data_IF_387512423590
#
_entry.id   IF_387512423590
#
_cell.length_a   1.000
_cell.length_b   1.000
_cell.length_c   1.000
_cell.angle_alpha   90.00
_cell.angle_beta   90.00
_cell.angle_gamma   90.00
#
_symmetry.space_group_name_H-M   'P 1'
#
loop_
_entity.id
_entity.type
_entity.pdbx_description
1 polymer ?
#
# COMPACT_ATOMS: atom_id res chain seq x y z
N UNK A 1 -11.85 8.63 20.82
CA UNK A 1 -10.64 8.87 20.65
C UNK A 1 -10.85 10.78 21.10
N UNK A 2 -10.10 11.25 21.98
CA UNK A 2 -10.05 12.17 22.67
C UNK A 2 -9.27 13.60 21.50
N UNK A 3 -9.41 13.53 20.20
CA UNK A 3 -8.83 14.54 19.07
C UNK A 3 -9.03 16.04 19.20
N UNK A 4 -8.52 16.70 19.88
CA UNK A 4 -8.80 18.12 19.72
C UNK A 4 -9.20 18.47 18.07
N UNK A 5 -9.69 19.22 17.85
CA UNK A 5 -10.27 19.77 16.76
C UNK A 5 -10.24 21.17 16.77
N UNK A 6 -9.54 22.00 16.09
CA UNK A 6 -9.92 23.56 15.84
C UNK A 6 -9.72 24.04 14.83
N UNK A 7 -11.27 25.17 14.81
CA UNK A 7 -11.81 25.72 13.34
C UNK A 7 -11.27 27.43 13.14
N UNK A 8 -10.70 27.45 11.88
CA UNK A 8 -10.58 28.89 11.71
C UNK A 8 -10.50 29.53 10.73
N UNK A 9 -10.62 31.11 10.34
CA UNK A 9 -10.88 31.57 8.92
C UNK A 9 -9.33 31.55 8.54
N UNK A 10 -8.55 31.84 7.62
CA UNK A 10 -7.75 32.39 7.25
C UNK A 10 -7.59 32.64 5.57
N UNK A 11 -7.08 34.37 5.30
CA UNK A 11 -6.77 34.21 3.70
C UNK A 11 -5.72 33.10 2.91
N UNK A 12 -6.18 32.71 1.85
CA UNK A 12 -5.16 32.11 1.42
C UNK A 12 -3.82 32.12 0.74
N UNK A 13 -3.20 33.34 1.71
CA UNK A 13 -2.20 33.80 1.63
C UNK A 13 -1.22 33.17 3.01
N UNK A 14 -1.98 33.50 4.09
CA UNK A 14 -1.48 32.54 5.45
C UNK A 14 -1.84 31.31 5.47
N UNK A 15 -2.99 30.73 4.90
CA UNK A 15 -2.65 29.48 4.35
C UNK A 15 -1.74 29.20 3.64
N UNK A 16 -1.30 29.40 2.42
CA UNK A 16 0.04 29.00 2.05
C UNK A 16 1.07 28.83 2.88
N UNK A 17 1.45 29.88 3.48
CA UNK A 17 2.28 29.75 5.03
C UNK A 17 2.43 29.38 5.82
N UNK A 18 1.33 28.69 6.11
CA UNK A 18 0.95 27.51 7.21
C UNK A 18 1.13 26.24 6.80
N UNK A 19 1.50 25.67 5.35
CA UNK A 19 1.57 24.54 4.78
C UNK A 19 2.70 24.59 4.34
N UNK A 20 3.36 25.66 4.21
CA UNK A 20 4.62 25.95 3.77
C UNK A 20 4.75 25.36 2.05
N UNK A 21 6.48 25.46 1.62
CA UNK A 21 6.73 25.18 0.28
C UNK A 21 6.70 23.70 -0.25
N UNK A 22 6.94 22.65 1.27
CA UNK A 22 7.27 21.15 1.12
C UNK A 22 5.76 20.88 1.20
N UNK A 23 4.81 21.39 1.29
CA UNK A 23 3.60 20.63 1.55
C UNK A 23 2.75 19.23 0.67
N UNK A 24 3.90 19.18 -0.77
CA UNK A 24 3.81 18.00 -1.54
C UNK A 24 4.40 16.76 -0.81
N UNK A 25 5.20 17.19 -0.06
CA UNK A 25 6.11 15.65 0.77
C UNK A 25 5.80 15.22 1.68
N UNK A 26 4.35 15.59 2.48
CA UNK A 26 3.78 15.14 3.15
C UNK A 26 3.33 13.28 2.57
N UNK A 27 3.89 12.78 3.10
CA UNK A 27 3.78 11.17 2.33
C UNK A 27 2.82 10.55 1.83
N UNK A 28 1.91 11.12 3.04
CA UNK A 28 0.26 10.04 2.76
C UNK A 28 -0.26 10.91 1.90
N UNK A 29 -0.01 11.67 1.27
CA UNK A 29 -1.00 12.59 0.29
C UNK A 29 -0.83 11.85 -1.00
N UNK A 30 -2.09 12.18 -2.32
CA UNK A 30 -1.61 11.63 -3.62
C UNK A 30 -0.80 13.07 -4.41
N UNK A 31 -0.38 12.28 -5.45
CA UNK A 31 -0.07 12.75 -6.33
C UNK A 31 -0.80 14.39 -6.82
N UNK A 32 -0.65 15.37 -7.83
CA UNK A 32 -1.58 16.41 -8.27
C UNK A 32 -1.96 15.47 -9.86
N UNK A 33 -3.11 15.50 -9.85
CA UNK A 33 -4.14 15.21 -10.84
C UNK A 33 -3.60 16.31 -11.99
N UNK A 34 -3.75 16.12 -13.01
CA UNK A 34 -4.78 17.05 -14.03
C UNK A 34 -5.65 16.68 -14.72
N UNK A 35 -7.06 17.65 -13.70
CA UNK A 35 -8.18 16.71 -13.83
C UNK A 35 -8.66 18.29 -15.06
N UNK A 36 -10.16 17.60 -16.41
CA UNK A 36 -10.12 18.96 -16.55
C UNK A 36 -10.77 19.87 -16.12
N UNK A 37 -11.47 19.91 -14.70
CA UNK A 37 -12.26 20.96 -14.46
C UNK A 37 -11.10 21.93 -13.09
N UNK A 38 -9.89 21.75 -13.40
CA UNK A 38 -8.61 22.57 -13.21
C UNK A 38 -8.68 23.81 -13.26
N UNK A 39 -9.01 23.91 -14.82
CA UNK A 39 -9.06 25.65 -15.10
C UNK A 39 -10.29 26.36 -14.73
N UNK A 40 -11.34 25.27 -14.70
CA UNK A 40 -12.90 25.97 -14.34
C UNK A 40 -12.46 26.72 -12.66
N UNK A 41 -12.23 25.57 -11.95
CA UNK A 41 -11.80 25.50 -10.32
C UNK A 41 -11.04 26.78 -10.29
N UNK A 42 -9.91 27.12 -11.03
CA UNK A 42 -8.96 28.67 -10.67
C UNK A 42 -9.82 29.46 -11.44
N UNK A 43 -10.83 29.55 -12.51
CA UNK A 43 -11.36 30.81 -12.35
C UNK A 43 -12.40 30.94 -11.67
N UNK A 44 -13.24 30.11 -10.87
CA UNK A 44 -13.92 30.10 -9.65
C UNK A 44 -13.47 30.55 -8.35
N UNK A 45 -11.94 30.13 -8.36
CA UNK A 45 -11.01 30.92 -6.89
C UNK A 45 -11.15 32.35 -7.36
N UNK A 46 -10.65 32.54 -8.58
CA UNK A 46 -10.36 34.35 -8.99
C UNK A 46 -11.53 35.29 -9.07
N UNK A 47 -12.91 34.22 -9.17
CA UNK A 47 -14.01 35.37 -9.15
C UNK A 47 -14.63 34.83 -7.33
N UNK A 48 -13.95 34.46 -6.36
CA UNK A 48 -14.20 34.62 -4.93
C UNK A 48 -14.64 33.85 -4.61
N UNK A 49 -15.11 32.55 -5.16
CA UNK A 49 -16.43 31.26 -4.67
C UNK A 49 -15.51 30.64 -3.54
N UNK A 50 -16.40 30.75 -2.44
CA UNK A 50 -16.53 29.90 -1.24
C UNK A 50 -15.85 28.37 -1.19
N UNK A 51 -15.11 28.08 -1.29
CA UNK A 51 -14.44 26.53 -1.29
C UNK A 51 -14.70 26.01 -0.04
N UNK A 52 -15.16 25.10 -0.31
CA UNK A 52 -15.03 23.73 0.98
C UNK A 52 -13.75 24.00 2.16
N UNK A 53 -14.31 23.76 3.34
CA UNK A 53 -13.12 23.50 4.08
C UNK A 53 -12.05 22.85 3.71
N UNK A 54 -10.79 22.79 4.45
CA UNK A 54 -9.54 22.33 4.13
C UNK A 54 -8.90 21.78 5.45
N UNK A 55 -8.61 20.66 5.42
CA UNK A 55 -8.45 19.61 7.04
C UNK A 55 -6.88 19.45 7.24
N UNK A 56 -6.12 19.92 8.21
CA UNK A 56 -5.18 19.72 8.31
C UNK A 56 -4.87 18.97 9.97
N UNK A 57 -3.48 18.49 9.68
CA UNK A 57 -2.84 17.86 10.73
C UNK A 57 -1.71 19.06 11.09
N UNK A 58 -1.49 19.41 12.52
CA UNK A 58 -0.55 19.63 13.23
C UNK A 58 0.79 19.02 12.74
N UNK A 59 1.88 19.59 12.60
CA UNK A 59 2.97 18.77 12.61
C UNK A 59 3.74 18.19 13.86
N UNK A 60 4.39 17.24 14.32
CA UNK A 60 4.68 16.54 15.88
C UNK A 60 5.65 17.49 16.40
N UNK A 61 6.30 18.17 15.35
CA UNK A 61 6.97 19.35 15.92
C UNK A 61 6.74 20.57 16.82
N UNK A 62 5.45 20.79 16.17
CA UNK A 62 4.62 21.70 16.45
C UNK A 62 3.48 21.51 17.32
N UNK A 63 3.11 20.29 17.65
CA UNK A 63 2.25 20.15 18.10
C UNK A 63 1.92 20.41 19.94
N UNK A 64 2.94 19.95 20.76
CA UNK A 64 3.31 20.42 22.28
C UNK A 64 3.16 21.63 22.37
N UNK A 65 3.69 22.69 21.31
CA UNK A 65 3.82 23.69 21.71
C UNK A 65 1.80 24.44 21.21
N UNK A 66 1.50 23.98 19.86
CA UNK A 66 0.07 24.10 20.13
C UNK A 66 -0.99 23.99 21.13
N UNK A 67 -0.87 22.33 21.73
CA UNK A 67 -1.49 21.88 22.57
C UNK A 67 -1.76 22.83 24.09
N UNK A 68 -0.35 22.93 24.32
CA UNK A 68 0.22 23.89 25.48
C UNK A 68 -0.31 25.33 25.44
N UNK A 69 -0.20 26.23 24.18
CA UNK A 69 -0.85 27.85 24.06
C UNK A 69 -2.73 26.94 24.02
N UNK A 70 -3.54 26.10 23.39
CA UNK A 70 -4.83 25.92 23.34
C UNK A 70 -4.95 25.79 24.96
N UNK A 71 -4.68 25.15 25.67
CA UNK A 71 -4.59 24.98 27.10
C UNK A 71 -4.56 25.71 28.36
N UNK A 72 -3.61 26.85 28.21
CA UNK A 72 -3.25 27.46 28.84
C UNK A 72 -2.66 29.08 28.35
N UNK A 73 -2.65 29.51 27.03
CA UNK A 73 -2.48 30.85 26.69
C UNK A 73 -3.02 30.72 25.31
N UNK A 74 -4.63 31.13 25.23
CA UNK A 74 -5.01 31.17 23.51
C UNK A 74 -4.41 32.38 22.84
N UNK A 75 -4.06 33.14 23.26
CA UNK A 75 -3.37 34.66 22.45
C UNK A 75 -2.28 34.29 21.92
N UNK A 76 -1.35 33.17 22.30
CA UNK A 76 -0.73 32.55 21.64
C UNK A 76 -0.76 31.31 20.52
N UNK A 77 -2.25 31.15 20.45
CA UNK A 77 -2.34 29.68 19.86
C UNK A 77 -2.41 30.14 18.38
N UNK A 78 -3.02 31.29 17.74
CA UNK A 78 -2.89 31.65 16.63
C UNK A 78 -1.40 31.76 16.05
N UNK A 79 -0.57 32.32 17.00
CA UNK A 79 0.81 32.25 16.39
C UNK A 79 1.36 31.11 16.00
N UNK A 80 1.04 30.09 17.39
CA UNK A 80 2.03 28.73 16.83
C UNK A 80 1.08 28.12 16.10
N UNK A 81 -0.25 28.07 15.50
CA UNK A 81 -0.97 27.70 14.35
C UNK A 81 -0.27 28.46 12.86
N UNK A 82 -0.13 29.72 12.91
CA UNK A 82 0.02 29.96 11.90
C UNK A 82 1.90 30.16 11.34
N UNK A 83 2.31 29.37 11.83
CA UNK A 83 4.03 28.92 11.92
C UNK A 83 4.20 28.46 10.64
N UNK A 84 4.93 29.39 10.09
CA UNK A 84 5.74 28.31 8.55
C UNK A 84 5.83 26.97 8.38
N UNK A 85 5.16 26.57 7.74
CA UNK A 85 5.10 24.72 7.57
C UNK A 85 4.65 24.07 8.60
N UNK A 86 3.72 24.58 9.57
CA UNK A 86 3.54 24.04 10.71
C UNK A 86 2.26 22.73 10.61
N UNK A 87 1.82 22.57 9.53
CA UNK A 87 0.47 21.38 9.21
C UNK A 87 0.65 21.06 8.21
N UNK A 88 0.29 19.78 8.21
CA UNK A 88 0.34 18.64 6.86
C UNK A 88 -1.53 18.67 6.43
N UNK A 89 -1.24 19.16 4.95
CA UNK A 89 -2.46 18.64 4.71
C UNK A 89 -3.55 17.30 4.66
N UNK A 90 -4.41 17.09 5.12
CA UNK A 90 -5.45 15.91 4.89
C UNK A 90 -6.33 15.83 3.96
N UNK A 91 -6.95 16.86 3.77
CA UNK A 91 -7.42 17.39 2.93
C UNK A 91 -7.67 18.60 2.23
N UNK A 92 -7.88 18.46 0.92
CA UNK A 92 -7.91 19.85 -0.07
C UNK A 92 -6.50 20.08 -0.96
N UNK A 93 -5.86 19.22 -1.02
CA UNK A 93 -4.23 18.98 -1.78
C UNK A 93 -4.82 19.72 -3.45
N UNK A 94 -5.39 19.16 -3.75
CA UNK A 94 -5.51 20.02 -4.88
C UNK A 94 -6.15 21.21 -5.06
N UNK A 95 -6.71 21.62 -4.50
CA UNK A 95 -7.31 23.42 -4.32
C UNK A 95 -5.97 24.03 -3.55
N UNK A 96 -5.33 23.58 -3.08
CA UNK A 96 -3.94 23.86 -2.99
C UNK A 96 -3.28 24.05 -3.42
N UNK A 97 -2.57 23.38 -4.73
CA UNK A 97 -2.00 23.44 -6.16
C UNK A 97 -2.61 24.34 -6.68
N UNK A 98 -4.05 24.81 -6.56
CA UNK A 98 -4.50 25.73 -7.49
C UNK A 98 -4.11 27.03 -6.41
N UNK A 99 -4.09 27.25 -5.83
CA UNK A 99 -3.84 28.92 -4.88
C UNK A 99 -2.23 28.85 -4.79
N UNK A 100 -1.44 27.43 -4.85
CA UNK A 100 -0.22 28.11 -5.23
C UNK A 100 0.21 28.26 -6.19
N UNK A 101 -0.39 27.56 -7.51
CA UNK A 101 -0.21 28.44 -9.08
C UNK A 101 -1.04 29.64 -9.03
N UNK A 102 -2.14 29.91 -8.74
CA UNK A 102 -2.31 31.35 -9.26
C UNK A 102 -1.79 32.46 -8.19
N UNK A 103 -1.14 31.94 -7.03
CA UNK A 103 0.03 33.13 -6.79
C UNK A 103 1.38 33.15 -7.18
N UNK A 104 1.92 31.98 -7.53
CA UNK A 104 2.90 31.89 -7.75
C UNK A 104 3.27 32.34 -9.92
N UNK A 105 2.40 31.47 -10.26
CA UNK A 105 2.27 31.43 -11.54
C UNK A 105 1.42 32.72 -12.21
N UNK A 106 0.07 33.25 -11.99
CA UNK A 106 -0.40 34.01 -12.72
C UNK A 106 -0.13 35.17 -11.48
N UNK A 107 0.92 35.34 -10.34
CA UNK A 107 0.46 36.39 -9.42
C UNK A 107 -0.18 37.21 -9.12
N UNK A 108 -1.22 36.35 -9.28
CA UNK A 108 -3.09 36.54 -8.45
C UNK A 108 -2.80 36.97 -7.13
N UNK A 109 -3.62 38.53 -7.19
CA UNK A 109 -3.46 39.15 -5.17
C UNK A 109 -4.88 38.30 -4.68
N UNK A 110 -5.27 37.50 -4.13
CA UNK A 110 -6.30 37.45 -3.10
C UNK A 110 -6.68 38.76 -2.35
N UNK A 111 -8.06 38.94 -2.54
CA UNK A 111 -9.18 39.63 -2.17
C UNK A 111 -9.04 39.37 -0.65
N UNK A 112 -8.46 40.50 0.48
CA UNK A 112 -8.29 40.26 1.70
C UNK A 112 -9.95 39.63 2.53
N UNK A 113 -10.96 39.86 2.18
CA UNK A 113 -12.19 39.44 2.48
C UNK A 113 -12.67 37.76 1.75
N UNK A 114 -11.36 37.15 1.17
CA UNK A 114 -11.74 35.83 0.82
C UNK A 114 -11.47 35.23 1.56
N UNK A 115 -11.61 34.37 2.30
CA UNK A 115 -11.34 33.52 3.47
C UNK A 115 -11.35 31.91 3.33
N UNK A 116 -10.77 31.10 3.77
CA UNK A 116 -11.17 29.83 3.90
C UNK A 116 -11.12 29.09 5.08
N UNK A 117 -11.85 28.66 5.11
CA UNK A 117 -12.28 27.69 6.57
C UNK A 117 -11.19 26.19 6.43
N UNK A 118 -10.60 26.62 7.83
CA UNK A 118 -9.16 25.40 8.19
C UNK A 118 -10.22 24.63 8.88
N UNK A 119 -9.78 23.33 9.30
CA UNK A 119 -9.64 22.39 9.83
C UNK A 119 -8.57 21.99 10.54
N UNK A 120 -7.93 22.08 11.86
CA UNK A 120 -6.74 21.86 12.67
C UNK A 120 -6.88 20.29 13.32
N UNK A 121 -6.53 19.51 13.26
CA UNK A 121 -6.19 18.27 13.86
C UNK A 121 -5.25 18.13 14.64
N UNK A 122 -5.54 18.33 16.58
CA UNK A 122 -4.47 18.11 17.53
C UNK A 122 -4.22 16.75 17.31
N UNK A 123 -3.98 16.05 16.54
CA UNK A 123 -3.34 14.40 16.46
C UNK A 123 -2.00 13.78 16.79
N UNK A 124 -1.50 13.20 18.06
CA UNK A 124 0.03 12.58 17.95
C UNK A 124 0.46 11.58 17.36
N UNK A 125 -1.42 10.77 17.43
CA UNK A 125 -1.24 9.16 16.81
C UNK A 125 -1.24 9.09 15.11
N UNK A 126 -0.17 9.11 14.19
CA UNK A 126 -0.21 8.59 13.17
C UNK A 126 -1.74 8.17 11.91
N UNK A 127 -1.92 6.64 13.08
CA UNK A 127 -2.95 6.37 12.62
C UNK A 127 -4.18 6.40 12.67
N UNK A 128 -4.39 7.60 13.72
CA UNK A 128 -6.07 8.41 13.67
C UNK A 128 -5.55 9.37 12.35
N UNK A 129 -4.59 9.83 12.17
CA UNK A 129 -4.33 11.02 10.97
C UNK A 129 -5.20 10.01 9.76
N UNK A 130 -4.18 8.70 9.55
CA UNK A 130 -4.73 8.00 8.47
C UNK A 130 -5.52 7.78 8.28
N UNK A 131 -6.36 7.17 9.48
CA UNK A 131 -8.03 6.44 9.21
C UNK A 131 -8.73 8.29 9.02
N UNK A 132 -8.58 9.42 9.64
CA UNK A 132 -9.52 10.41 9.04
C UNK A 132 -9.29 10.78 7.89
N UNK A 133 -7.70 10.53 7.03
CA UNK A 133 -7.36 11.00 5.81
C UNK A 133 -8.63 9.54 4.80
N UNK A 134 -8.77 8.29 5.05
CA UNK A 134 -9.41 7.72 4.56
C UNK A 134 -11.08 8.08 4.40
N UNK A 135 -11.61 8.24 5.83
CA UNK A 135 -12.85 8.78 6.09
C UNK A 135 -13.29 10.15 5.19
N UNK A 136 -12.41 11.12 5.37
CA UNK A 136 -12.46 12.36 4.23
C UNK A 136 -12.34 11.66 2.90
N UNK A 137 -11.91 11.03 2.41
CA UNK A 137 -11.46 10.77 0.95
C UNK A 137 -12.77 9.78 0.54
N UNK A 138 -13.24 9.44 1.25
CA UNK A 138 -14.59 8.19 0.96
C UNK A 138 -15.61 8.95 -0.34
N UNK A 139 -15.84 9.84 0.31
CA UNK A 139 -17.21 10.84 -0.23
C UNK A 139 -16.43 11.36 -1.87
N UNK A 140 -15.44 11.40 -2.23
CA UNK A 140 -15.00 12.10 -3.44
C UNK A 140 -14.45 10.74 -4.18
N UNK A 141 -13.87 11.76 -5.67
CA UNK A 141 -13.06 10.56 -6.17
C UNK A 141 -12.47 10.02 -5.51
N UNK A 142 -12.51 8.41 -5.12
CA UNK A 142 -12.46 7.51 -4.40
C UNK A 142 -10.85 7.24 -4.16
N UNK A 143 -10.02 7.28 -3.28
CA UNK A 143 -8.85 7.02 -3.23
C UNK A 143 -8.58 5.17 -3.75
N UNK A 144 -7.44 5.16 -4.86
CA UNK A 144 -7.25 3.60 -4.93
C UNK A 144 -7.46 2.44 -3.48
N UNK A 145 -7.99 1.63 -3.49
CA UNK A 145 -7.77 0.42 -2.68
C UNK A 145 -6.22 0.30 -2.14
N UNK A 146 -5.46 0.41 -3.40
CA UNK A 146 -3.89 0.29 -3.44
C UNK A 146 -3.63 1.50 -2.13
N UNK A 147 -3.85 2.86 -2.60
CA UNK A 147 -3.08 3.63 -2.35
C UNK A 147 -3.68 3.72 -0.66
N UNK A 148 -4.85 2.89 -0.06
CA UNK A 148 -5.62 3.32 1.12
C UNK A 148 -4.83 1.96 1.71
N UNK A 149 -4.50 0.92 1.38
CA UNK A 149 -3.42 -0.06 2.28
C UNK A 149 -2.14 0.70 2.22
N UNK A 150 -1.64 1.49 1.09
CA UNK A 150 -0.48 1.77 1.22
C UNK A 150 -0.56 2.99 2.02
N UNK A 151 -1.30 3.39 2.79
CA UNK A 151 -1.47 4.94 4.04
C UNK A 151 -1.29 4.28 5.25
N UNK A 152 -2.00 2.67 5.42
CA UNK A 152 -2.17 2.09 6.65
C UNK A 152 -1.21 1.41 7.23
N UNK A 153 -0.05 0.85 6.10
CA UNK A 153 1.12 0.59 6.52
C UNK A 153 2.41 1.38 6.06
N UNK A 154 2.01 2.15 5.48
CA UNK A 154 3.32 3.33 5.33
C UNK A 154 4.13 3.72 6.80
N UNK A 155 3.26 3.82 7.56
CA UNK A 155 3.89 4.24 9.13
C UNK A 155 4.96 3.00 9.77
N UNK A 156 4.71 1.70 9.02
CA UNK A 156 5.25 0.35 9.40
C UNK A 156 6.63 0.33 8.41
N UNK A 157 6.23 0.89 7.74
CA UNK A 157 7.59 0.82 6.65
C UNK A 157 8.80 0.42 7.01
N UNK A 158 9.17 1.75 7.61
CA UNK A 158 11.16 1.98 8.05
C UNK A 158 10.97 0.35 9.19
N UNK A 159 9.94 0.34 10.02
CA UNK A 159 10.15 -0.68 10.53
C UNK A 159 10.31 -2.14 10.25
N UNK A 160 9.55 -2.21 9.21
CA UNK A 160 9.32 -3.69 8.44
C UNK A 160 10.75 -3.79 7.81
N UNK A 161 11.37 -2.63 6.36
CA UNK A 161 12.42 -3.19 5.81
C UNK A 161 13.45 -3.25 7.22
N UNK A 162 13.65 -2.15 8.36
CA UNK A 162 14.80 -3.02 8.97
C UNK A 162 15.26 -4.54 9.69
N UNK A 163 13.57 -5.18 9.59
CA UNK A 163 13.43 -6.15 9.82
C UNK A 163 14.17 -7.54 8.39
N UNK A 164 13.90 -6.80 7.17
CA UNK A 164 14.25 -7.97 6.21
C UNK A 164 15.42 -7.84 5.64
N UNK A 165 16.01 -8.96 5.15
CA UNK A 165 17.18 -8.55 4.68
C UNK A 165 17.70 -7.44 3.86
N UNK A 166 18.96 -7.31 4.09
CA UNK A 166 19.55 -5.51 2.88
C UNK A 166 19.56 -6.02 1.60
N UNK A 167 18.90 -4.74 1.55
CA UNK A 167 18.74 -4.50 -0.24
C UNK A 167 17.19 -5.29 -0.60
N UNK A 168 16.32 -4.97 0.42
CA UNK A 168 14.90 -5.09 0.19
C UNK A 168 14.37 -3.57 -0.01
N UNK A 169 13.79 -3.35 -1.28
CA UNK A 169 12.85 -1.99 -1.11
C UNK A 169 11.28 -2.29 -1.32
N UNK A 170 11.05 -1.34 -0.14
CA UNK A 170 9.38 -1.50 -0.67
C UNK A 170 9.04 -0.36 -1.32
N UNK A 171 7.39 0.13 -1.71
CA UNK A 171 7.34 0.94 -2.27
C UNK A 171 6.25 1.14 -2.69
N UNK A 172 5.39 2.68 -2.01
CA UNK A 172 4.29 2.88 -2.46
C UNK A 172 3.43 3.21 -4.02
N UNK A 173 2.36 3.04 -4.33
CA UNK A 173 1.65 3.58 -5.66
C UNK A 173 2.39 5.26 -5.49
N UNK A 174 2.68 6.11 -4.92
CA UNK A 174 2.76 7.10 -5.06
C UNK A 174 4.62 7.31 -5.25
N UNK A 175 5.33 6.58 -4.98
CA UNK A 175 6.98 6.63 -5.49
C UNK A 175 6.67 6.35 -7.10
N UNK A 176 5.80 6.08 -7.52
CA UNK A 176 6.14 5.90 -8.80
C UNK A 176 6.87 4.69 -9.76
N UNK A 177 7.08 3.94 -8.43
CA UNK A 177 8.30 2.48 -8.69
C UNK A 177 7.43 1.62 -9.34
N UNK A 178 8.40 0.94 -9.75
CA UNK A 178 7.63 -0.16 -10.80
C UNK A 178 9.12 -1.04 -10.49
N UNK A 179 8.45 -2.22 -10.43
CA UNK A 179 8.85 -3.49 -9.44
C UNK A 179 10.01 -4.15 -11.15
N UNK A 180 11.67 -3.67 -10.87
CA UNK A 180 12.39 -3.60 -11.89
C UNK A 180 13.49 -4.50 -11.80
N UNK A 181 13.48 -4.17 -10.52
CA UNK A 181 14.46 -6.06 -10.06
C UNK A 181 13.75 -7.15 -8.85
N UNK A 182 14.34 -8.02 -8.90
CA UNK A 182 13.87 -8.87 -7.92
C UNK A 182 13.67 -8.54 -6.31
N UNK A 183 14.40 -7.19 -5.82
CA UNK A 183 14.21 -6.94 -4.54
C UNK A 183 13.22 -5.91 -4.34
N UNK A 184 12.46 -5.48 -5.24
CA UNK A 184 11.68 -4.30 -5.35
C UNK A 184 9.88 -4.94 -5.54
N UNK A 185 8.94 -4.65 -4.36
CA UNK A 185 7.86 -4.96 -3.63
C UNK A 185 6.91 -3.38 -3.30
N UNK A 186 5.51 -3.74 -3.91
CA UNK A 186 4.82 -2.88 -3.67
C UNK A 186 4.61 -2.94 -2.07
N UNK A 187 4.23 -1.68 -1.45
CA UNK A 187 3.79 -2.02 -0.09
C UNK A 187 2.68 -2.41 -0.07
N UNK A 188 1.48 -2.56 -0.73
CA UNK A 188 0.13 -2.68 -0.40
C UNK A 188 -0.10 -4.30 -1.01
N UNK A 189 1.35 -4.83 -1.85
CA UNK A 189 1.48 -6.60 -1.97
C UNK A 189 2.05 -7.04 -0.65
N UNK A 190 2.71 -6.73 0.05
CA UNK A 190 3.47 -7.31 1.38
C UNK A 190 1.82 -7.30 2.10
N UNK A 191 1.23 -5.88 2.33
CA UNK A 191 0.73 -6.02 3.58
C UNK A 191 -1.15 -6.58 2.87
N UNK A 192 -1.27 -6.99 1.54
CA UNK A 192 -2.41 -7.93 1.41
C UNK A 192 -1.80 -9.57 1.63
N UNK A 193 -0.22 -9.73 1.23
CA UNK A 193 -0.11 -11.18 1.36
C UNK A 193 0.18 -11.35 3.09
N UNK A 194 -0.17 -10.65 3.87
CA UNK A 194 0.36 -10.67 5.21
C UNK A 194 -1.02 -10.62 5.78
N UNK A 195 -2.26 -10.38 5.05
CA UNK A 195 -3.62 -10.68 5.25
C UNK A 195 -4.16 -11.85 5.14
N UNK A 196 -3.51 -12.32 3.66
CA UNK A 196 -3.66 -13.83 3.17
C UNK A 196 -3.45 -14.98 4.21
N UNK A 197 -2.01 -14.19 4.76
CA UNK A 197 -1.31 -15.75 5.71
C UNK A 197 -2.34 -15.49 7.06
N UNK A 198 -2.52 -14.45 7.49
CA UNK A 198 -3.80 -14.20 8.81
C UNK A 198 -4.66 -15.04 8.75
N UNK A 199 -5.66 -14.89 7.27
CA UNK A 199 -6.85 -15.66 7.17
C UNK A 199 -6.64 -16.27 6.50
N UNK A 200 -5.60 -16.95 6.07
CA UNK A 200 -5.36 -18.37 5.67
C UNK A 200 -6.23 -18.49 4.37
N UNK A 201 -6.74 -17.38 3.81
CA UNK A 201 -7.60 -17.33 2.68
C UNK A 201 -6.94 -16.50 1.52
N UNK A 202 -6.76 -16.94 0.54
CA UNK A 202 -6.57 -16.59 -1.47
C UNK A 202 -7.63 -15.68 -1.91
N UNK A 203 -8.25 -16.00 -1.36
CA UNK A 203 -9.32 -14.87 -1.78
C UNK A 203 -9.11 -13.17 -1.39
N UNK A 204 -9.43 -12.82 -2.26
CA UNK A 204 -9.35 -11.26 -1.66
C UNK A 204 -10.86 -10.74 -2.20
N UNK A 205 -11.70 -10.19 -1.21
CA UNK A 205 -12.30 -9.07 -0.89
C UNK A 205 -11.72 -7.53 -0.34
N UNK A 206 -10.84 -7.35 -1.61
CA UNK A 206 -10.60 -5.86 -1.47
C UNK A 206 -11.05 -5.00 -0.52
N UNK A 207 -12.22 -4.91 -0.42
CA UNK A 207 -13.17 -3.63 -0.03
C UNK A 207 -13.60 -3.96 1.62
N UNK A 208 -13.48 -5.59 1.65
CA UNK A 208 -13.46 -5.62 3.11
C UNK A 208 -12.47 -5.27 4.02
N UNK A 209 -10.77 -5.71 2.95
CA UNK A 209 -9.44 -5.83 3.74
C UNK A 209 -9.54 -4.79 4.36
N UNK A 210 -9.98 -3.43 3.77
CA UNK A 210 -9.92 -2.51 4.66
C UNK A 210 -10.34 -2.27 6.16
N UNK A 211 -12.03 -2.10 5.99
CA UNK A 211 -12.19 -2.62 6.94
C UNK A 211 -11.92 -3.20 8.14
N UNK A 212 -11.54 -4.69 7.63
CA UNK A 212 -10.94 -5.84 8.53
C UNK A 212 -9.68 -5.10 9.23
N UNK A 213 -8.82 -4.76 8.33
CA UNK A 213 -7.33 -4.06 8.89
C UNK A 213 -7.76 -2.80 10.24
N UNK A 214 -9.02 -2.06 9.77
CA UNK A 214 -9.45 -1.32 10.83
C UNK A 214 -9.81 -1.42 12.25
N UNK A 215 -10.67 -3.04 12.02
CA UNK A 215 -11.66 -3.84 13.32
C UNK A 215 -10.72 -4.43 13.72
N UNK A 216 -9.23 -4.97 13.13
CA UNK A 216 -8.63 -6.28 13.93
C UNK A 216 -7.00 -5.09 14.80
N UNK A 217 -7.47 -4.32 14.95
CA UNK A 217 -6.04 -3.67 15.62
C UNK A 217 -4.99 -3.72 15.27
N UNK A 218 -4.65 -4.14 14.13
CA UNK A 218 -3.86 -4.36 13.59
C UNK A 218 -2.64 -3.24 13.43
N UNK A 219 -3.10 -1.98 13.50
CA UNK A 219 -2.72 -0.76 13.29
C UNK A 219 -2.98 0.01 15.05
N UNK A 220 -3.62 -0.62 16.04
CA UNK A 220 -3.65 -0.43 17.36
C UNK A 220 -2.30 -1.17 17.97
N UNK A 221 -1.50 -2.06 17.83
CA UNK A 221 -0.50 -3.18 18.40
C UNK A 221 1.02 -1.78 18.09
N UNK A 222 0.97 -0.75 17.25
CA UNK A 222 2.08 0.52 17.38
C UNK A 222 2.69 0.15 18.79
N UNK A 223 2.71 -0.40 19.46
CA UNK A 223 3.43 -0.39 20.60
C UNK A 223 3.58 -1.98 21.51
N UNK A 224 2.87 -2.76 20.96
CA UNK A 224 3.01 -4.00 21.43
C UNK A 224 3.41 -4.70 20.34
N UNK A 225 4.18 -4.54 19.75
CA UNK A 225 5.20 -5.64 18.60
C UNK A 225 4.01 -5.92 17.57
N UNK A 226 4.73 -5.66 16.45
CA UNK A 226 4.70 -6.39 15.05
C UNK A 226 4.44 -8.18 16.41
N UNK A 227 3.14 -8.12 15.96
CA UNK A 227 2.60 -9.71 16.84
C UNK A 227 3.41 -10.99 16.12
N UNK A 228 3.43 -12.21 16.96
CA UNK A 228 4.12 -12.94 17.20
C UNK A 228 3.50 -13.56 15.56
N UNK A 229 2.77 -13.10 15.01
CA UNK A 229 2.16 -13.81 13.76
C UNK A 229 3.25 -12.41 12.84
N UNK A 230 2.91 -11.29 12.90
CA UNK A 230 3.86 -10.36 11.49
C UNK A 230 5.63 -10.64 11.59
N UNK A 231 6.08 -11.30 12.87
CA UNK A 231 7.33 -11.28 13.04
C UNK A 231 7.87 -12.83 11.83
N UNK A 232 6.65 -13.90 12.37
CA UNK A 232 6.55 -15.37 11.78
C UNK A 232 6.60 -14.84 10.32
N UNK A 233 5.58 -14.33 9.97
CA UNK A 233 5.34 -13.82 8.44
C UNK A 233 6.68 -12.91 8.23
N UNK A 234 7.39 -11.90 8.49
CA UNK A 234 8.61 -11.64 8.20
C UNK A 234 9.47 -12.39 7.64
N UNK A 235 10.04 -13.55 8.55
CA UNK A 235 10.61 -14.58 8.32
C UNK A 235 10.40 -15.50 7.24
N UNK A 236 8.79 -15.54 6.75
CA UNK A 236 8.26 -16.53 5.33
C UNK A 236 8.93 -15.38 3.98
N UNK A 237 8.72 -13.73 4.68
CA UNK A 237 8.46 -12.75 3.71
C UNK A 237 10.28 -12.82 3.51
N UNK A 238 11.15 -12.81 4.27
CA UNK A 238 12.59 -12.74 3.95
C UNK A 238 13.25 -14.04 2.87
N UNK A 239 12.68 -15.51 3.38
CA UNK A 239 12.43 -17.08 2.67
C UNK A 239 11.87 -16.37 1.06
N UNK A 240 10.66 -15.65 0.81
CA UNK A 240 10.26 -16.22 0.07
C UNK A 240 11.40 -14.41 -1.07
N UNK A 241 11.97 -13.88 -0.78
CA UNK A 241 12.53 -12.52 -1.28
C UNK A 241 13.98 -13.24 -1.46
N UNK A 242 14.33 -14.83 -0.70
CA UNK A 242 15.38 -15.23 -1.73
C UNK A 242 15.09 -16.02 -2.70
N UNK A 243 13.99 -16.78 -2.59
CA UNK A 243 13.92 -17.95 -3.43
C UNK A 243 13.37 -16.93 -5.27
N UNK A 244 12.44 -15.74 -5.02
CA UNK A 244 12.73 -14.94 -5.77
C UNK A 244 13.62 -14.18 -6.51
N UNK A 245 14.59 -13.84 -5.71
CA UNK A 245 15.86 -13.39 -6.84
C UNK A 245 16.55 -14.60 -7.50
N UNK A 246 16.68 -15.41 -6.48
CA UNK A 246 17.49 -16.99 -7.71
C UNK A 246 16.55 -17.24 -8.88
N UNK A 247 14.99 -17.04 -8.64
CA UNK A 247 13.96 -17.45 -9.72
C UNK A 247 14.12 -16.18 -10.68
N UNK A 248 13.85 -14.96 -10.24
CA UNK A 248 14.30 -13.97 -11.42
C UNK A 248 15.01 -14.31 -12.28
N UNK A 249 16.73 -14.32 -11.89
CA UNK A 249 17.92 -14.69 -12.29
C UNK A 249 17.67 -15.22 -12.99
N UNK A 250 17.15 -16.88 -13.16
CA UNK A 250 17.31 -17.75 -13.79
C UNK A 250 16.48 -17.18 -14.99
N UNK A 251 14.62 -16.86 -14.94
CA UNK A 251 13.44 -16.27 -15.70
C UNK A 251 14.07 -15.59 -16.41
N UNK A 252 14.85 -14.22 -16.17
CA UNK A 252 15.24 -13.13 -16.94
C UNK A 252 15.43 -13.19 -18.33
N UNK A 253 15.85 -14.03 -18.80
CA UNK A 253 16.51 -14.11 -20.21
C UNK A 253 15.17 -15.64 -20.86
N UNK A 254 14.04 -15.58 -20.44
CA UNK A 254 13.47 -16.29 -21.06
C UNK A 254 11.94 -15.57 -21.00
N UNK A 255 11.88 -15.06 -22.51
CA UNK A 255 10.58 -14.58 -23.40
C UNK A 255 9.40 -15.25 -23.13
N UNK A 256 8.22 -14.72 -23.04
CA UNK A 256 6.87 -15.43 -23.65
C UNK A 256 6.89 -15.00 -24.50
N UNK A 257 7.06 -15.78 -26.14
CA UNK A 257 6.20 -15.21 -27.15
C UNK A 257 4.33 -15.34 -27.01
N UNK A 258 4.67 -13.70 -26.75
CA UNK A 258 3.11 -13.15 -26.20
C UNK A 258 2.57 -13.13 -27.95
N UNK A 259 2.07 -13.95 -28.67
CA UNK A 259 0.76 -14.01 -29.87
C UNK A 259 -0.65 -13.20 -29.13
N UNK A 260 -0.78 -12.90 -27.49
CA UNK A 260 -2.01 -12.75 -26.98
C UNK A 260 -1.65 -11.25 -26.24
N UNK A 261 -2.35 -10.24 -26.85
CA UNK A 261 -3.03 -8.92 -26.68
C UNK A 261 -3.71 -9.14 -25.08
N UNK A 262 -3.08 -8.86 -23.77
CA UNK A 262 -3.22 -8.83 -22.85
C UNK A 262 -3.52 -7.46 -22.35
N UNK A 263 -5.21 -6.44 -22.50
CA UNK A 263 -5.04 -5.81 -22.38
C UNK A 263 -4.78 -4.63 -20.98
N UNK A 264 -4.23 -5.36 -19.80
CA UNK A 264 -4.32 -5.08 -18.68
C UNK A 264 -2.58 -5.08 -17.61
N UNK A 265 -1.77 -4.33 -18.44
CA UNK A 265 -0.63 -3.19 -18.57
C UNK A 265 0.27 -4.58 -17.37
N UNK A 266 -0.41 -5.75 -17.07
CA UNK A 266 1.06 -6.85 -16.38
C UNK A 266 1.81 -7.51 -17.51
N UNK A 267 3.12 -7.51 -17.25
CA UNK A 267 4.08 -7.99 -17.92
C UNK A 267 3.79 -9.27 -17.19
N UNK A 268 3.37 -10.65 -18.20
CA UNK A 268 3.57 -12.03 -18.00
C UNK A 268 5.20 -12.54 -18.38
N UNK A 269 6.18 -11.89 -17.50
CA UNK A 269 7.30 -12.15 -17.71
C UNK A 269 7.46 -13.63 -16.43
N UNK A 270 7.98 -14.58 -16.77
CA UNK A 270 8.50 -15.79 -15.85
C UNK A 270 9.06 -15.30 -14.89
N UNK A 271 9.81 -14.14 -15.07
CA UNK A 271 10.83 -13.65 -13.90
C UNK A 271 9.99 -12.78 -13.08
N UNK A 272 8.82 -12.40 -13.07
CA UNK A 272 7.91 -11.93 -11.94
C UNK A 272 7.44 -12.47 -11.86
N UNK A 273 6.80 -14.12 -12.42
CA UNK A 273 5.76 -14.78 -11.66
C UNK A 273 5.78 -15.19 -10.27
N UNK A 274 6.55 -15.45 -9.79
CA UNK A 274 6.55 -15.61 -7.96
C UNK A 274 6.12 -14.49 -7.07
N UNK A 275 6.34 -13.54 -7.75
CA UNK A 275 6.37 -12.31 -7.48
C UNK A 275 4.83 -11.15 -7.63
N UNK A 276 4.24 -12.32 -8.78
CA UNK A 276 2.90 -11.70 -8.51
C UNK A 276 1.68 -11.88 -7.73
N UNK A 277 0.53 -11.35 -7.86
CA UNK A 277 -0.20 -10.82 -6.89
C UNK A 277 -1.17 -12.55 -7.15
N UNK A 278 -0.93 -13.16 -7.85
CA UNK A 278 -1.71 -14.45 -7.36
C UNK A 278 -0.55 -15.46 -6.99
N UNK A 279 0.37 -15.58 -7.20
CA UNK A 279 1.68 -16.43 -6.42
C UNK A 279 1.65 -16.43 -5.09
N UNK A 280 2.13 -14.79 -4.75
CA UNK A 280 2.65 -14.16 -3.99
C UNK A 280 1.46 -14.51 -2.59
N UNK A 281 0.08 -13.75 -2.59
CA UNK A 281 -0.97 -13.94 -2.15
C UNK A 281 -1.47 -15.61 -1.89
N UNK A 282 -1.20 -16.79 -2.85
CA UNK A 282 -1.46 -17.90 -2.93
C UNK A 282 -0.64 -18.81 -1.72
N UNK A 283 0.48 -18.46 -1.98
CA UNK A 283 2.21 -19.26 -0.81
C UNK A 283 1.59 -18.06 0.20
N UNK A 284 1.63 -17.28 0.49
CA UNK A 284 1.15 -17.11 2.31
C UNK A 284 -0.12 -16.91 2.56
N UNK A 285 -1.10 -17.47 2.08
CA UNK A 285 -2.49 -18.47 2.24
C UNK A 285 -2.08 -19.27 2.81
N UNK A 286 -1.04 -20.24 2.22
CA UNK A 286 -0.93 -21.51 2.24
C UNK A 286 0.16 -22.03 3.18
N UNK A 287 1.09 -21.03 3.37
CA UNK A 287 1.99 -20.97 4.98
C UNK A 287 0.96 -20.81 6.01
N UNK A 288 -0.17 -19.66 6.28
CA UNK A 288 -0.57 -19.29 7.63
C UNK A 288 -1.38 -20.49 7.87
N UNK A 289 -2.41 -21.50 6.92
CA UNK A 289 -3.45 -22.45 6.80
C UNK A 289 -2.59 -23.29 7.44
N UNK A 290 -1.12 -24.13 6.98
CA UNK A 290 -0.44 -25.24 6.99
C UNK A 290 -0.05 -24.90 8.66
N UNK A 291 1.06 -23.74 8.90
CA UNK A 291 1.40 -23.27 10.64
C UNK A 291 0.49 -23.54 11.33
N UNK A 292 -0.83 -23.13 11.12
CA UNK A 292 -2.07 -23.65 12.57
C UNK A 292 -2.66 -25.28 12.35
N UNK A 293 -1.68 -26.22 12.40
CA UNK A 293 -1.52 -27.29 12.13
C UNK A 293 -0.55 -28.32 12.31
N UNK A 294 -1.01 -29.49 13.01
CA UNK A 294 -0.52 -30.49 13.07
C UNK A 294 1.05 -31.10 12.07
N UNK A 295 0.99 -30.04 10.89
CA UNK A 295 1.88 -29.69 9.64
C UNK A 295 2.68 -28.74 9.89
N UNK A 296 3.46 -27.72 10.82
CA UNK A 296 4.36 -27.23 10.73
C UNK A 296 5.65 -27.57 10.58
N UNK A 297 6.11 -29.03 11.24
CA UNK A 297 7.40 -29.47 10.96
C UNK A 297 7.58 -29.90 9.45
N UNK A 298 6.55 -29.87 8.41
CA UNK A 298 6.81 -29.82 7.11
C UNK A 298 7.14 -28.90 6.16
N UNK A 299 6.40 -27.72 6.96
CA UNK A 299 7.00 -26.46 6.23
C UNK A 299 8.50 -26.41 6.14
N UNK A 300 8.80 -26.41 7.01
CA UNK A 300 10.78 -26.14 7.19
C UNK A 300 11.26 -26.86 5.80
N UNK A 301 10.86 -28.16 6.30
CA UNK A 301 11.36 -29.32 5.12
C UNK A 301 11.28 -28.90 3.56
N UNK A 302 9.76 -28.36 3.21
CA UNK A 302 9.26 -27.99 2.55
C UNK A 302 10.32 -27.31 1.68
N UNK A 303 10.30 -25.95 2.33
CA UNK A 303 11.04 -24.56 2.32
C UNK A 303 12.38 -24.40 1.77
N UNK A 304 12.93 -26.38 2.75
CA UNK A 304 14.33 -26.52 1.99
C UNK A 304 14.57 -26.71 0.89
N UNK A 305 13.63 -27.91 0.41
CA UNK A 305 13.83 -28.39 -0.57
C UNK A 305 13.16 -27.12 -1.54
N UNK A 306 12.74 -26.50 -1.63
CA UNK A 306 12.40 -25.48 -2.65
C UNK A 306 13.55 -24.75 -2.98
N UNK A 307 14.13 -24.20 -1.73
CA UNK A 307 15.29 -23.64 -2.06
C UNK A 307 16.44 -23.73 -2.72
N UNK A 308 16.52 -25.75 -2.75
CA UNK A 308 17.16 -26.60 -3.77
C UNK A 308 17.01 -26.35 -5.07
N UNK A 309 15.49 -26.49 -5.35
CA UNK A 309 14.45 -26.79 -7.13
C UNK A 309 15.20 -25.38 -7.40
N UNK A 310 14.73 -23.86 -6.57
CA UNK A 310 15.19 -22.92 -7.24
C UNK A 310 16.29 -22.76 -7.37
N UNK A 311 17.65 -23.19 -7.13
CA UNK A 311 18.60 -22.89 -6.85
C UNK A 311 18.96 -24.12 -8.26
N UNK A 312 19.31 -25.47 -8.21
CA UNK A 312 19.36 -26.34 -9.02
C UNK A 312 19.12 -26.43 -10.21
N UNK A 313 17.28 -26.01 -10.23
CA UNK A 313 16.50 -26.41 -11.63
C UNK A 313 16.81 -25.10 -12.73
N UNK A 314 16.42 -25.54 -14.02
CA UNK A 314 16.45 -24.20 -15.22
C UNK A 314 14.91 -23.33 -15.11
N UNK A 315 13.46 -23.93 -14.68
CA UNK A 315 12.36 -24.40 -14.47
C UNK A 315 11.80 -24.33 -13.41
N UNK A 316 12.22 -24.18 -12.51
CA UNK A 316 12.52 -24.55 -11.34
C UNK A 316 10.56 -24.39 -10.35
N UNK A 317 9.73 -24.18 -11.09
CA UNK A 317 8.09 -23.73 -11.07
C UNK A 317 7.35 -24.66 -12.06
N UNK A 318 8.22 -25.18 -12.99
CA UNK A 318 7.50 -25.68 -14.33
C UNK A 318 6.09 -24.80 -15.12
N UNK A 319 6.63 -23.57 -14.91
CA UNK A 319 6.50 -22.50 -15.77
C UNK A 319 5.59 -23.04 -17.39
N UNK A 320 6.76 -23.91 -17.83
CA UNK A 320 6.55 -23.45 -19.49
C UNK A 320 4.85 -24.97 -19.09
N UNK A 321 5.43 -25.73 -18.21
CA UNK A 321 4.11 -26.56 -18.07
C UNK A 321 2.76 -26.14 -17.53
N UNK A 322 2.83 -24.67 -16.30
CA UNK A 322 1.70 -23.79 -15.92
C UNK A 322 1.31 -23.44 -17.53
N UNK A 323 2.38 -22.83 -17.94
CA UNK A 323 1.52 -21.79 -19.54
C UNK A 323 0.62 -23.14 -20.65
N UNK A 324 1.71 -23.75 -20.64
CA UNK A 324 0.71 -24.65 -21.66
C UNK A 324 -0.20 -25.97 -21.24
N UNK A 325 -0.78 -26.20 -19.97
CA UNK A 325 -1.37 -26.79 -19.72
C UNK A 325 -2.39 -26.23 -18.53
N UNK A 326 -2.01 -25.32 -17.53
CA UNK A 326 -2.88 -25.23 -16.48
C UNK A 326 -3.42 -23.89 -16.56
N UNK A 327 -2.50 -23.20 -17.38
CA UNK A 327 -3.46 -21.89 -17.51
C UNK A 327 -4.69 -21.81 -18.60
N UNK A 328 -4.71 -22.59 -19.42
CA UNK A 328 -5.52 -22.71 -20.45
C UNK A 328 -6.57 -23.55 -19.85
N UNK A 329 -6.44 -24.85 -18.96
CA UNK A 329 -7.87 -24.80 -18.14
C UNK A 329 -8.06 -24.14 -17.54
N UNK A 330 -7.47 -23.10 -16.46
CA UNK A 330 -8.02 -22.30 -15.25
C UNK A 330 -8.87 -21.39 -16.61
N UNK A 331 -8.55 -21.13 -17.65
CA UNK A 331 -9.61 -20.27 -18.54
C UNK A 331 -10.15 -20.71 -19.49
N UNK A 332 -10.70 -21.78 -19.56
CA UNK A 332 -11.97 -22.40 -19.98
C UNK A 332 -13.20 -21.88 -18.84
N UNK A 333 -12.68 -22.20 -17.85
CA UNK A 333 -14.30 -21.70 -16.99
C UNK A 333 -14.66 -20.41 -17.32
N UNK A 334 -13.98 -19.25 -17.95
CA UNK A 334 -14.65 -18.17 -18.17
C UNK A 334 -14.94 -16.71 -17.35
N UNK A 335 -15.30 -17.65 -15.91
CA UNK A 335 -15.89 -17.08 -15.06
C UNK A 335 -14.85 -16.87 -14.50
N UNK A 336 -14.89 -15.47 -13.16
CA UNK A 336 -13.63 -15.53 -12.05
C UNK A 336 -12.27 -16.02 -12.09
N UNK A 337 -11.63 -15.66 -13.64
CA UNK A 337 -10.23 -16.46 -14.03
C UNK A 337 -8.73 -16.25 -12.61
N UNK A 338 -8.98 -14.90 -12.29
CA UNK A 338 -7.99 -14.66 -10.81
C UNK A 338 -8.66 -15.27 -9.68
N UNK A 339 -9.59 -15.35 -9.22
CA UNK A 339 -9.49 -16.51 -8.20
C UNK A 339 -9.66 -17.78 -8.12
N UNK A 340 -10.08 -18.30 -9.96
CA UNK A 340 -9.61 -19.86 -10.02
C UNK A 340 -7.74 -19.74 -10.49
N UNK A 341 -7.10 -18.95 -10.68
CA UNK A 341 -5.67 -18.69 -10.56
C UNK A 341 -5.16 -19.10 -9.08
N UNK A 342 -5.59 -17.76 -8.11
CA UNK A 342 -5.32 -17.73 -7.05
C UNK A 342 -5.09 -19.79 -6.51
N UNK A 343 -6.74 -20.05 -6.49
CA UNK A 343 -7.19 -21.39 -5.87
C UNK A 343 -5.85 -22.76 -6.33
N UNK A 344 -5.68 -22.84 -7.99
CA UNK A 344 -4.90 -23.59 -8.57
C UNK A 344 -3.41 -23.46 -7.98
N UNK A 345 -2.66 -22.37 -7.69
CA UNK A 345 -1.82 -21.79 -7.05
C UNK A 345 -1.51 -22.30 -5.65
N UNK A 346 -2.68 -21.87 -4.97
CA UNK A 346 -2.54 -22.41 -3.95
C UNK A 346 -2.71 -24.24 -3.47
N UNK A 347 -3.27 -24.42 -4.23
CA UNK A 347 -3.37 -26.15 -4.36
C UNK A 347 -2.26 -27.09 -4.79
N UNK A 348 -1.22 -26.03 -5.26
CA UNK A 348 0.06 -26.64 -6.21
C UNK A 348 0.92 -26.50 -4.75
N UNK A 349 1.02 -25.12 -3.97
CA UNK A 349 1.68 -24.68 -3.03
C UNK A 349 1.40 -25.93 -2.04
N UNK A 350 0.35 -25.77 -1.31
CA UNK A 350 -0.29 -27.02 -0.84
C UNK A 350 0.14 -28.23 -0.77
N UNK A 351 -0.11 -29.09 -1.91
CA UNK A 351 0.27 -30.21 -2.06
C UNK A 351 2.00 -30.66 -1.59
N UNK A 352 2.72 -29.74 -2.48
CA UNK A 352 4.27 -29.53 -2.28
C UNK A 352 4.44 -29.44 -0.58
N UNK A 353 3.87 -28.64 -0.28
CA UNK A 353 4.16 -28.22 1.41
C UNK A 353 3.92 -29.41 1.94
N UNK A 354 2.80 -29.99 1.67
CA UNK A 354 2.51 -31.23 3.01
C UNK A 354 3.19 -32.36 2.71
N UNK A 355 3.47 -32.77 1.36
CA UNK A 355 4.50 -33.96 1.17
C UNK A 355 6.15 -33.56 0.80
N UNK A 356 6.28 -32.72 2.24
CA UNK A 356 7.72 -32.61 2.68
C UNK A 356 8.45 -31.61 1.35
N UNK A 357 8.09 -31.36 -0.11
CA UNK A 357 8.86 -30.81 -1.07
C UNK A 357 9.60 -32.28 -1.55
N UNK A 358 8.73 -33.79 -1.48
CA UNK A 358 9.38 -34.78 -1.85
C UNK A 358 8.53 -35.11 -3.57
N UNK A 359 7.79 -34.25 -3.52
CA UNK A 359 6.64 -34.57 -4.51
C UNK A 359 7.47 -33.63 -5.74
N UNK A 360 7.41 -33.64 -7.08
CA UNK A 360 8.05 -32.95 -7.89
C UNK A 360 6.31 -31.86 -8.39
N UNK A 361 7.01 -30.46 -8.81
CA UNK A 361 6.03 -29.44 -8.58
C UNK A 361 5.32 -29.32 -10.06
N UNK A 362 5.85 -30.00 -10.96
CA UNK A 362 5.06 -30.77 -12.02
C UNK A 362 3.70 -31.77 -11.65
N UNK A 363 3.99 -32.32 -10.60
CA UNK A 363 3.13 -33.21 -10.59
C UNK A 363 2.22 -32.60 -9.22
N UNK A 364 2.37 -32.09 -8.62
CA UNK A 364 1.64 -30.62 -7.67
C UNK A 364 0.70 -29.64 -8.48
N UNK A 365 1.16 -29.53 -9.42
CA UNK A 365 0.32 -28.82 -10.66
C UNK A 365 -0.83 -29.84 -11.20
N UNK A 366 -0.46 -30.81 -11.75
CA UNK A 366 -1.52 -31.76 -12.16
C UNK A 366 -2.49 -32.58 -11.42
N UNK A 367 -2.38 -32.33 -9.88
CA UNK A 367 -3.22 -32.56 -8.78
C UNK A 367 -3.84 -31.42 -8.43
N UNK A 368 -3.27 -30.21 -8.68
CA UNK A 368 -4.15 -28.95 -8.21
C UNK A 368 -5.61 -28.61 -9.19
N UNK A 369 -5.19 -29.02 -10.34
CA UNK A 369 -6.65 -29.03 -11.33
C UNK A 369 -7.47 -30.19 -11.03
N UNK A 370 -7.41 -31.02 -10.80
CA UNK A 370 -8.32 -32.16 -10.61
C UNK A 370 -9.45 -31.58 -9.24
#
# INVERSE_FOLDING_TARGET
>A
TETTVIYCLATPEQYLTIVGKDFEEFNLQRRREKHKNYDRLKEDIKAGTVLPGITLAVKPEFLDNVIDSFNNNPDDLVNHLSAPGSANILDGLQRTYILNDLKTNDNFDFKEEQKLLLEFWLEKDIQNIIYRMIVLNSGQKAMSIQHQIDLLFISLKSIIESKLPQGIELYSERDNSRRTQPNKYPLSQLAVSYHCFITKNHEQDQNSLIAKFQDDGVLDSSKEILNQQFQQFLQYFSFFTEIDKVAWEKYKNQSIDINETETNGHSNSYKDWLANDSAMFAFFAVLGSLQSTSLEGRIEKALNALKEIVSEENDPFELDFYHEVIKPEISRKRANIGANTRKVIASMFKEFIRNEGEQPIKECWRNAIV
#
